data_IF_514153434928
#
_entry.id   IF_514153434928
#
_cell.length_a   1.000
_cell.length_b   1.000
_cell.length_c   1.000
_cell.angle_alpha   90.00
_cell.angle_beta   90.00
_cell.angle_gamma   90.00
#
_symmetry.space_group_name_H-M   'P 1'
#
loop_
_entity.id
_entity.type
_entity.pdbx_description
1 polymer ?
#
# COMPACT_ATOMS: atom_id res chain seq x y z
N UNK A 1 -12.97 5.20 5.83
CA UNK A 1 -11.70 4.52 6.78
C UNK A 1 -11.94 3.38 5.89
N UNK A 2 -10.79 2.75 4.48
CA UNK A 2 -10.66 2.19 4.06
C UNK A 2 -9.66 1.04 4.38
N UNK A 3 -9.43 -0.18 4.41
CA UNK A 3 -8.50 -1.60 4.31
C UNK A 3 -7.83 -1.96 3.00
N UNK A 4 -6.54 -1.55 3.13
CA UNK A 4 -5.65 -2.12 1.95
C UNK A 4 -4.62 -2.90 2.07
N UNK A 5 -4.84 -3.93 1.26
CA UNK A 5 -4.75 -5.51 1.07
C UNK A 5 -3.60 -5.65 0.34
N UNK A 6 -2.23 -5.37 0.47
CA UNK A 6 -1.41 -4.95 0.04
C UNK A 6 -0.29 -7.00 0.28
N UNK A 7 -0.44 -7.82 -1.38
CA UNK A 7 -0.03 -8.92 -1.49
C UNK A 7 1.82 -8.78 -1.87
N UNK A 8 2.25 -9.60 -1.93
CA UNK A 8 3.46 -9.87 -2.29
C UNK A 8 4.85 -11.01 -1.71
N UNK A 9 5.36 -10.80 -2.93
CA UNK A 9 6.88 -11.75 -2.21
C UNK A 9 7.51 -11.82 -1.36
N UNK A 10 8.04 -10.50 -2.10
CA UNK A 10 9.31 -9.16 -1.29
C UNK A 10 8.74 -8.46 -0.35
N UNK A 11 8.05 -9.07 0.23
CA UNK A 11 7.82 -8.10 1.16
C UNK A 11 8.20 -7.00 2.05
N UNK A 12 9.34 -7.26 2.74
CA UNK A 12 10.47 -6.42 3.14
C UNK A 12 10.39 -4.79 2.12
N UNK A 13 10.47 -5.05 1.06
CA UNK A 13 10.77 -3.74 0.19
C UNK A 13 9.43 -3.17 0.13
N UNK A 14 8.04 -3.78 -0.21
CA UNK A 14 7.19 -3.04 -0.04
C UNK A 14 6.64 -2.27 1.16
N UNK A 15 7.29 -2.73 2.80
CA UNK A 15 6.64 -2.28 4.11
C UNK A 15 7.67 -1.12 3.98
N UNK A 16 9.08 -1.19 3.52
CA UNK A 16 9.86 0.25 3.75
C UNK A 16 9.38 1.18 2.72
N UNK A 17 8.29 0.96 1.55
CA UNK A 17 7.93 2.12 1.29
C UNK A 17 6.15 2.70 1.58
N UNK A 18 5.87 1.78 2.20
CA UNK A 18 4.34 1.76 2.57
C UNK A 18 3.96 1.86 4.36
N UNK A 19 4.98 1.03 5.41
CA UNK A 19 4.78 1.73 6.58
C UNK A 19 5.30 3.11 7.08
N UNK A 20 4.17 3.68 8.07
CA UNK A 20 4.10 5.20 7.88
C UNK A 20 3.63 6.18 6.33
N UNK A 21 3.19 5.43 5.31
CA UNK A 21 2.79 6.12 4.32
C UNK A 21 1.92 7.39 4.72
N UNK A 22 2.51 8.68 4.40
CA UNK A 22 1.63 9.89 4.88
C UNK A 22 1.92 10.73 3.99
N UNK A 23 0.71 11.50 2.86
CA UNK A 23 0.69 12.78 2.27
C UNK A 23 -0.49 13.47 2.22
N UNK A 24 -0.79 14.49 1.40
CA UNK A 24 -1.55 15.36 2.04
C UNK A 24 -3.22 14.60 1.13
N UNK A 25 -3.21 13.14 0.55
CA UNK A 25 -3.77 12.65 0.15
C UNK A 25 -4.50 11.54 0.61
N UNK A 26 -3.60 10.58 1.32
CA UNK A 26 -3.67 9.43 2.44
C UNK A 26 -2.25 9.24 3.31
N UNK A 27 -2.71 8.64 4.23
CA UNK A 27 -2.36 8.49 5.48
C UNK A 27 -2.84 7.17 5.87
N UNK A 28 -1.84 6.09 5.60
CA UNK A 28 -1.90 4.55 6.06
C UNK A 28 -1.49 4.12 7.74
N UNK A 29 -1.61 3.36 8.12
CA UNK A 29 -1.50 2.45 9.48
C UNK A 29 -1.43 1.23 9.39
N UNK A 30 -0.33 0.70 9.84
CA UNK A 30 -0.34 -0.87 10.20
C UNK A 30 -1.25 -1.37 10.90
N UNK A 31 -1.95 -2.06 9.94
CA UNK A 31 -3.90 -2.88 10.63
C UNK A 31 -3.33 -4.40 10.87
N UNK A 32 -2.98 -4.96 9.89
CA UNK A 32 -2.49 -6.71 9.92
C UNK A 32 -1.16 -6.98 9.34
N UNK A 33 0.11 -7.58 10.13
CA UNK A 33 1.73 -7.92 9.39
C UNK A 33 1.44 -9.43 9.97
N UNK A 34 0.62 -9.80 10.22
CA UNK A 34 0.91 -11.30 10.78
C UNK A 34 1.45 -12.14 9.29
N UNK A 35 1.21 -12.15 8.35
CA UNK A 35 1.26 -12.86 6.88
C UNK A 35 2.77 -12.25 6.19
N UNK A 36 3.55 -13.26 5.86
CA UNK A 36 4.59 -13.19 5.39
C UNK A 36 4.63 -12.70 3.97
N UNK A 37 3.83 -13.22 3.06
CA UNK A 37 3.47 -12.65 1.81
C UNK A 37 2.60 -11.51 1.78
N UNK A 38 1.52 -10.80 2.91
CA UNK A 38 0.47 -9.74 2.82
C UNK A 38 1.04 -8.74 4.25
N UNK A 39 0.24 -8.20 4.00
CA UNK A 39 0.29 -6.76 4.69
C UNK A 39 -1.18 -5.82 4.66
N UNK A 40 -1.72 -5.79 5.74
CA UNK A 40 -3.17 -5.10 5.61
C UNK A 40 -2.49 -3.62 6.44
N UNK A 41 -3.20 -2.72 5.76
CA UNK A 41 -3.21 -1.32 6.18
C UNK A 41 -4.44 -0.71 6.59
N UNK A 42 -5.01 0.36 7.62
CA UNK A 42 -6.21 0.95 7.48
C UNK A 42 -5.56 2.37 6.63
N UNK A 43 -6.44 2.66 5.26
CA UNK A 43 -5.74 4.13 5.36
C UNK A 43 -7.66 5.36 5.98
N UNK A 44 -6.68 6.70 6.36
CA UNK A 44 -7.27 7.45 6.26
C UNK A 44 -6.96 8.22 4.99
N UNK A 45 -8.39 8.63 3.95
CA UNK A 45 -8.86 9.28 3.26
C UNK A 45 -9.66 9.98 2.46
N UNK A 46 -9.68 11.29 1.84
CA UNK A 46 -11.07 11.10 1.31
C UNK A 46 -11.44 10.80 -0.17
N UNK A 47 -10.32 9.82 -0.29
CA UNK A 47 -10.53 9.50 -1.93
C UNK A 47 -11.60 8.01 -2.12
N UNK A 48 -11.68 8.21 -3.31
CA UNK A 48 -12.94 6.50 -3.67
C UNK A 48 -11.94 5.49 -3.22
N UNK A 49 -12.58 4.34 -2.53
CA UNK A 49 -11.53 2.81 -3.02
C UNK A 49 -10.54 3.05 -4.32
N UNK A 50 -11.49 2.71 -5.13
CA UNK A 50 -10.74 2.78 -7.16
C UNK A 50 -9.56 3.79 -6.99
N UNK A 51 -10.13 5.17 -6.46
CA UNK A 51 -9.06 5.89 -6.75
C UNK A 51 -7.45 6.01 -5.53
N UNK A 52 -8.01 4.87 -4.56
CA UNK A 52 -7.22 5.18 -3.73
C UNK A 52 -5.91 3.98 -3.97
N UNK A 53 -6.91 3.16 -4.46
CA UNK A 53 -6.22 1.40 -4.94
C UNK A 53 -5.13 1.84 -6.07
N UNK A 54 -5.80 3.10 -7.20
CA UNK A 54 -5.09 3.27 -8.42
C UNK A 54 -3.56 4.49 -7.71
N UNK A 55 -4.40 5.16 -6.94
CA UNK A 55 -3.19 6.17 -6.35
C UNK A 55 -1.60 5.42 -5.73
N UNK A 56 -2.19 4.44 -4.64
CA UNK A 56 -0.99 3.72 -3.91
C UNK A 56 -0.39 3.28 -5.00
N UNK A 57 -0.69 2.29 -6.22
CA UNK A 57 0.05 1.30 -7.04
C UNK A 57 0.43 2.56 -8.28
N UNK A 58 0.47 3.67 -8.51
CA UNK A 58 1.10 4.94 -9.18
C UNK A 58 2.26 5.59 -8.03
N UNK A 59 1.85 5.78 -7.01
CA UNK A 59 2.81 5.85 -5.74
C UNK A 59 4.25 5.16 -5.45
N UNK A 60 3.76 3.97 -5.44
CA UNK A 60 4.52 3.01 -4.99
C UNK A 60 5.44 3.06 -6.83
N UNK A 61 4.69 2.67 -7.62
CA UNK A 61 5.82 2.58 -9.37
C UNK A 61 6.72 3.10 -9.18
N UNK A 62 6.37 5.12 -9.21
CA UNK A 62 6.84 6.39 -9.48
C UNK A 62 7.98 6.68 -8.71
N UNK A 63 7.81 6.16 -6.86
CA UNK A 63 8.58 7.20 -5.94
C UNK A 63 9.41 5.89 -5.30
N UNK A 64 8.83 4.46 -5.44
CA UNK A 64 10.02 3.36 -5.20
C UNK A 64 10.74 2.91 -5.70
N UNK A 65 11.75 2.66 -5.64
CA UNK A 65 12.90 2.10 -6.23
C UNK A 65 12.81 0.62 -6.60
N UNK A 66 11.90 -0.05 -6.20
CA UNK A 66 11.43 -1.52 -6.72
C UNK A 66 10.06 -1.61 -7.03
N UNK A 67 9.14 -0.28 -7.35
CA UNK A 67 7.81 -0.33 -7.71
C UNK A 67 7.61 -0.86 -9.48
N UNK A 68 8.37 -1.17 -10.07
CA UNK A 68 8.21 -1.57 -11.25
C UNK A 68 8.55 -3.05 -11.55
N UNK A 69 10.00 -3.49 -10.91
CA UNK A 69 10.25 -4.61 -10.85
C UNK A 69 9.74 -5.72 -9.91
N UNK A 70 8.71 -5.27 -9.02
CA UNK A 70 8.45 -6.06 -7.93
C UNK A 70 6.84 -6.32 -8.10
N UNK A 71 6.61 -8.24 -8.09
CA UNK A 71 5.29 -8.35 -8.36
C UNK A 71 4.37 -8.20 -7.44
N UNK A 72 3.50 -7.71 -7.05
CA UNK A 72 2.10 -7.11 -6.08
C UNK A 72 0.92 -7.28 -6.30
N UNK A 73 0.09 -7.19 -5.78
CA UNK A 73 -1.37 -6.52 -5.32
C UNK A 73 -1.62 -5.87 -4.86
N UNK A 74 -2.57 -4.90 -5.11
CA UNK A 74 -2.69 -3.72 -4.47
C UNK A 74 -4.38 -3.81 -3.98
N UNK A 75 -5.05 -4.12 -3.17
CA UNK A 75 -6.68 -4.00 -3.21
C UNK A 75 -7.31 -3.93 -1.67
N UNK A 76 -8.17 -2.32 -2.25
CA UNK A 76 -9.01 -1.47 -1.26
C UNK A 76 -10.25 -2.48 -0.64
N UNK A 77 -10.57 -2.24 0.07
CA UNK A 77 -12.09 -2.90 0.81
C UNK A 77 -12.73 -1.95 1.93
#
# INVERSE_FOLDING_TARGET
MYKVEINGVQMKFIREFFDNFEDDKVKLTVFDDSNRIKIVYSAETGLTAKELESYLKSEFKTKSKYGVSLYYTIHVK
#
